data_IF_847701734331
#
_entry.id   IF_847701734331
#
_cell.length_a   1.000
_cell.length_b   1.000
_cell.length_c   1.000
_cell.angle_alpha   90.00
_cell.angle_beta   90.00
_cell.angle_gamma   90.00
#
_symmetry.space_group_name_H-M   'P 1'
#
loop_
_entity.id
_entity.type
_entity.pdbx_description
1 polymer ?
#
# COMPACT_ATOMS: atom_id res chain seq x y z
N UNK A 1 1.05 -3.02 -25.15
CA UNK A 1 1.57 -2.01 -25.10
C UNK A 1 2.35 -1.44 -26.43
N UNK A 2 4.00 -1.04 -26.61
CA UNK A 2 4.71 0.11 -27.11
C UNK A 2 3.96 0.13 -28.79
N UNK A 3 3.13 -0.86 -29.86
CA UNK A 3 3.08 -0.45 -30.75
C UNK A 3 1.77 0.80 -30.83
N UNK A 4 0.93 0.52 -29.73
CA UNK A 4 -0.36 1.62 -29.27
C UNK A 4 0.09 2.95 -29.30
N UNK A 5 1.07 3.27 -28.27
CA UNK A 5 1.69 4.18 -28.26
C UNK A 5 2.41 4.98 -28.99
N UNK A 6 3.32 4.61 -30.04
CA UNK A 6 3.84 5.24 -31.14
C UNK A 6 2.88 5.79 -32.16
N UNK A 7 1.31 5.02 -32.06
CA UNK A 7 0.33 5.70 -32.72
C UNK A 7 -0.17 6.56 -32.26
N UNK A 8 -0.22 6.71 -30.84
CA UNK A 8 -1.20 7.85 -30.32
C UNK A 8 0.22 9.23 -31.06
N UNK A 9 1.42 8.77 -30.73
CA UNK A 9 2.08 10.46 -30.90
C UNK A 9 2.02 11.02 -32.80
N UNK A 10 2.19 9.34 -33.39
CA UNK A 10 2.15 9.21 -34.67
C UNK A 10 0.30 10.49 -35.02
N UNK A 11 -0.32 10.35 -34.32
CA UNK A 11 -1.96 10.93 -34.71
C UNK A 11 -1.65 12.42 -34.15
N UNK A 12 -0.98 12.70 -33.41
CA UNK A 12 -0.98 13.88 -32.88
C UNK A 12 0.20 15.37 -33.51
N UNK A 13 -1.10 16.37 -34.22
CA UNK A 13 -0.24 17.01 -35.17
C UNK A 13 0.13 18.45 -34.29
N UNK A 14 0.45 18.52 -32.85
CA UNK A 14 0.83 19.73 -32.34
C UNK A 14 2.03 19.15 -30.82
N UNK A 15 2.92 19.53 -30.78
CA UNK A 15 3.61 19.61 -29.31
C UNK A 15 3.10 20.15 -28.33
N UNK A 16 1.99 20.45 -28.33
CA UNK A 16 1.71 21.21 -27.08
C UNK A 16 0.73 20.15 -26.99
N UNK A 17 0.02 19.32 -27.59
CA UNK A 17 -1.12 18.27 -27.20
C UNK A 17 0.18 17.26 -26.55
N UNK A 18 1.32 16.64 -27.21
CA UNK A 18 2.37 15.97 -26.99
C UNK A 18 2.34 15.95 -25.19
N UNK A 19 2.46 17.40 -25.31
CA UNK A 19 3.14 17.60 -23.58
C UNK A 19 2.11 17.43 -22.80
N UNK A 20 0.45 17.58 -22.93
CA UNK A 20 -0.53 17.68 -22.20
C UNK A 20 -0.56 15.59 -22.44
N UNK A 21 -0.15 15.05 -23.02
CA UNK A 21 -0.32 13.54 -22.79
C UNK A 21 0.70 13.43 -21.77
N UNK A 22 1.57 13.70 -21.97
CA UNK A 22 2.92 13.55 -21.13
C UNK A 22 2.43 13.82 -19.52
N UNK A 23 2.24 14.68 -19.54
CA UNK A 23 1.24 15.37 -18.15
C UNK A 23 0.64 14.30 -17.45
N UNK A 24 -0.43 13.96 -18.39
CA UNK A 24 -1.11 13.15 -18.07
C UNK A 24 -0.67 11.83 -17.67
N UNK A 25 0.22 10.80 -18.46
CA UNK A 25 1.33 10.41 -18.37
C UNK A 25 2.09 10.07 -16.81
N UNK A 26 2.57 11.63 -16.11
CA UNK A 26 3.28 11.31 -15.47
C UNK A 26 2.06 11.61 -13.96
N UNK A 27 0.64 12.06 -14.04
CA UNK A 27 -0.01 12.08 -12.92
C UNK A 27 -0.63 10.68 -12.71
N UNK A 28 -0.62 9.45 -13.88
CA UNK A 28 -1.31 8.32 -13.93
C UNK A 28 0.06 7.88 -13.17
N UNK A 29 0.75 8.18 -13.22
CA UNK A 29 2.18 6.94 -12.90
C UNK A 29 2.14 7.56 -11.32
N UNK A 30 2.34 8.87 -11.17
CA UNK A 30 2.49 9.03 -9.74
C UNK A 30 1.31 8.84 -8.75
N UNK A 31 -0.27 8.69 -9.31
CA UNK A 31 -1.42 8.50 -8.75
C UNK A 31 -1.11 6.85 -8.13
N UNK A 32 -0.44 6.19 -9.31
CA UNK A 32 -0.14 4.75 -9.16
C UNK A 32 0.53 4.18 -7.91
N UNK A 33 1.73 5.28 -8.43
CA UNK A 33 2.85 4.80 -7.48
C UNK A 33 2.31 5.20 -5.77
N UNK A 34 1.79 6.41 -5.42
CA UNK A 34 1.33 6.65 -4.17
C UNK A 34 0.04 5.57 -3.62
N UNK A 35 -0.69 5.26 -5.06
CA UNK A 35 -1.98 3.85 -4.26
C UNK A 35 -1.04 2.86 -3.77
N UNK A 36 0.26 2.24 -4.54
CA UNK A 36 1.00 0.73 -3.97
C UNK A 36 1.62 1.36 -2.90
N UNK A 37 2.23 2.48 -2.23
CA UNK A 37 2.59 2.71 -1.17
C UNK A 37 1.75 2.98 0.29
N UNK A 38 0.45 3.24 -0.52
CA UNK A 38 -0.80 3.52 0.21
C UNK A 38 -1.19 2.11 0.84
N UNK A 39 -1.45 0.94 0.00
CA UNK A 39 -1.52 -0.18 0.34
C UNK A 39 -0.77 -0.87 1.79
N UNK A 40 0.57 -0.81 1.35
CA UNK A 40 1.53 -1.27 2.36
C UNK A 40 0.85 -0.49 3.57
N UNK A 41 1.45 0.48 3.31
CA UNK A 41 1.00 1.44 4.72
C UNK A 41 -0.45 1.14 5.70
N UNK A 42 -1.69 0.72 4.76
CA UNK A 42 -2.74 0.36 5.20
C UNK A 42 -2.17 -0.84 5.91
N UNK A 43 -1.43 -1.94 5.04
CA UNK A 43 -1.10 -3.54 6.04
C UNK A 43 -0.27 -3.24 7.38
N UNK A 44 0.43 -2.14 6.88
CA UNK A 44 1.49 -1.32 8.37
C UNK A 44 0.41 -1.17 9.47
N UNK A 45 -0.44 -0.55 9.23
CA UNK A 45 -1.58 0.04 10.20
C UNK A 45 -2.66 -1.22 10.27
N UNK A 46 -2.80 -2.10 9.95
CA UNK A 46 -3.59 -3.01 10.30
C UNK A 46 -3.03 -3.94 11.17
N UNK A 47 -1.65 -4.48 10.93
CA UNK A 47 -0.58 -4.85 12.07
C UNK A 47 -0.87 -4.47 13.10
N UNK A 48 -0.14 -3.08 13.02
CA UNK A 48 -0.46 -2.59 14.33
C UNK A 48 -1.61 -2.26 14.79
N UNK A 49 -3.09 -2.29 14.28
CA UNK A 49 -4.26 -2.45 15.37
C UNK A 49 -4.83 -3.80 15.59
N UNK A 50 -3.93 -4.98 15.18
CA UNK A 50 -4.53 -5.91 15.45
C UNK A 50 -5.55 -6.60 14.58
N UNK A 51 -5.72 -6.00 13.34
CA UNK A 51 -6.50 -6.24 12.23
C UNK A 51 -6.00 -7.07 11.36
N UNK A 52 -4.87 -7.56 10.96
CA UNK A 52 -4.57 -8.59 9.86
C UNK A 52 -5.40 -10.09 10.01
N UNK A 53 -6.37 -10.12 9.64
CA UNK A 53 -7.41 -11.32 10.08
C UNK A 53 -6.79 -12.92 9.75
N UNK A 54 -6.35 -13.20 10.76
CA UNK A 54 -5.84 -14.62 10.96
C UNK A 54 -6.34 -15.47 9.86
N UNK A 55 -5.55 -15.81 8.92
CA UNK A 55 -6.09 -16.86 8.05
C UNK A 55 -6.51 -17.99 8.29
N UNK A 56 -6.68 -18.42 9.45
CA UNK A 56 -7.06 -19.65 10.15
C UNK A 56 -8.76 -20.10 10.49
N UNK A 57 -9.33 -19.89 9.52
CA UNK A 57 -10.66 -20.79 9.29
C UNK A 57 -11.70 -20.94 10.36
N UNK A 58 -11.32 -20.31 11.57
CA UNK A 58 -12.35 -20.44 12.85
C UNK A 58 -13.39 -19.39 13.26
N UNK A 59 -14.38 -19.31 11.97
CA UNK A 59 -15.27 -17.97 12.03
C UNK A 59 -15.66 -18.67 13.69
N UNK A 60 -15.13 -17.70 14.65
CA UNK A 60 -15.70 -16.95 16.01
C UNK A 60 -16.43 -16.00 15.84
N UNK A 61 -17.62 -15.70 15.97
CA UNK A 61 -18.33 -14.90 15.78
C UNK A 61 -18.53 -13.12 16.54
N UNK A 62 -17.02 -13.12 17.44
CA UNK A 62 -16.76 -11.99 17.91
C UNK A 62 -15.73 -11.08 17.41
N UNK A 63 -15.80 -10.01 17.34
CA UNK A 63 -14.67 -8.76 16.82
C UNK A 63 -13.24 -9.20 17.62
N UNK A 64 -12.29 -10.05 17.76
CA UNK A 64 -11.25 -10.05 17.77
C UNK A 64 -10.19 -9.65 16.84
N UNK A 65 -10.19 -8.67 17.93
CA UNK A 65 -8.71 -7.96 17.37
C UNK A 65 -7.18 -8.44 17.86
N UNK A 66 -6.40 -8.80 17.53
CA UNK A 66 -5.43 -9.72 17.11
C UNK A 66 -4.61 -8.60 18.06
N UNK A 67 -3.14 -9.00 18.48
CA UNK A 67 -2.59 -8.65 18.66
C UNK A 67 -1.95 -7.22 18.04
N UNK A 68 -1.61 -6.19 19.18
CA UNK A 68 -1.12 -4.97 18.49
C UNK A 68 0.19 -5.13 17.90
N UNK A 69 0.65 -4.99 16.86
CA UNK A 69 1.85 -5.51 16.32
C UNK A 69 2.77 -4.14 15.41
N UNK A 70 2.97 -3.70 15.71
CA UNK A 70 3.89 -2.55 15.22
C UNK A 70 5.03 -3.44 14.01
N UNK A 71 4.67 -3.21 12.71
CA UNK A 71 6.18 -3.73 12.15
C UNK A 71 7.60 -2.38 12.73
N UNK A 72 8.52 -3.37 12.07
CA UNK A 72 9.97 -2.82 12.82
C UNK A 72 10.28 -1.37 11.76
N UNK A 73 9.87 -1.48 10.78
CA UNK A 73 9.74 -0.03 9.19
C UNK A 73 9.29 0.80 10.29
N UNK A 74 7.75 1.01 10.75
CA UNK A 74 7.17 1.47 11.44
C UNK A 74 7.88 2.39 12.59
N UNK A 75 8.38 1.32 13.33
CA UNK A 75 9.04 1.66 14.67
C UNK A 75 10.31 2.74 14.80
N UNK A 76 10.98 2.23 13.28
CA UNK A 76 12.63 2.61 13.04
C UNK A 76 12.00 4.64 12.52
N UNK A 77 11.04 4.80 11.84
CA UNK A 77 10.71 5.59 10.95
C UNK A 77 10.40 6.96 12.58
N UNK A 78 9.59 6.61 13.71
CA UNK A 78 9.61 7.06 14.78
C UNK A 78 10.78 7.20 15.76
N UNK A 79 11.83 6.63 15.16
CA UNK A 79 12.83 6.09 16.63
C UNK A 79 12.71 5.92 17.76
N UNK A 80 11.43 4.62 17.65
CA UNK A 80 10.93 4.62 19.36
C UNK A 80 11.95 3.13 19.80
N UNK A 81 11.85 3.20 21.22
CA UNK A 81 12.28 2.04 21.93
C UNK A 81 11.44 1.48 22.63
N UNK A 82 11.46 0.37 22.13
CA UNK A 82 10.25 -1.22 22.33
C UNK A 82 9.85 -0.63 24.02
N UNK A 83 8.36 0.15 23.83
CA UNK A 83 7.80 0.26 25.09
C UNK A 83 6.37 0.64 24.80
N UNK A 84 5.67 0.03 25.80
CA UNK A 84 3.86 0.48 25.53
C UNK A 84 3.42 1.85 25.41
N UNK A 85 4.41 2.67 25.54
CA UNK A 85 4.03 4.15 24.93
C UNK A 85 4.12 4.36 23.24
N UNK A 86 4.45 3.63 22.96
CA UNK A 86 5.04 3.54 21.60
C UNK A 86 3.26 3.20 20.73
N UNK A 87 2.73 2.39 20.65
CA UNK A 87 1.58 1.85 20.11
C UNK A 87 0.51 3.68 19.80
N UNK A 88 0.41 4.34 20.56
CA UNK A 88 -0.41 5.86 20.41
C UNK A 88 0.88 6.71 19.33
N UNK A 89 1.75 6.67 19.35
CA UNK A 89 2.62 7.09 18.57
C UNK A 89 2.77 6.63 17.05
N UNK A 90 2.96 5.29 17.20
CA UNK A 90 2.72 4.69 15.94
C UNK A 90 1.41 5.23 15.40
N UNK A 91 0.12 4.39 15.93
CA UNK A 91 -1.07 4.98 15.46
C UNK A 91 -1.12 6.58 14.55
N UNK A 92 -0.76 7.46 15.47
CA UNK A 92 -0.64 9.10 14.83
C UNK A 92 0.50 9.16 13.48
N UNK A 93 1.16 8.50 13.32
CA UNK A 93 2.30 8.66 12.68
C UNK A 93 1.43 8.24 11.49
N UNK A 94 1.07 6.91 11.52
CA UNK A 94 0.37 5.99 10.58
C UNK A 94 -0.28 6.29 9.53
N UNK A 95 -1.60 7.12 10.63
CA UNK A 95 -2.46 7.76 10.11
C UNK A 95 -2.67 9.07 9.54
N UNK A 96 -1.39 9.55 10.09
CA UNK A 96 -0.89 10.98 9.39
C UNK A 96 -0.32 10.82 7.81
N UNK A 97 0.30 9.75 7.87
CA UNK A 97 1.22 9.62 6.58
C UNK A 97 -0.03 9.58 5.82
N UNK A 98 -0.90 8.20 6.33
CA UNK A 98 -1.95 8.18 5.28
C UNK A 98 -2.98 9.08 4.74
N UNK A 99 -3.17 10.09 5.43
CA UNK A 99 -3.87 10.94 5.58
C UNK A 99 -2.83 11.98 4.25
N UNK A 100 -2.11 12.21 4.69
CA UNK A 100 -0.63 12.83 3.31
C UNK A 100 -1.30 12.52 2.22
N UNK A 101 -1.18 11.16 1.83
CA UNK A 101 -0.78 10.11 1.28
C UNK A 101 -2.54 10.29 0.17
N UNK A 102 -3.89 10.35 1.12
CA UNK A 102 -4.97 10.41 0.52
C UNK A 102 -4.95 11.74 0.02
N UNK A 103 -4.88 13.07 0.63
CA UNK A 103 -4.70 14.43 0.10
C UNK A 103 -4.05 14.55 -1.35
N UNK A 104 -2.76 14.00 -1.08
CA UNK A 104 -1.59 14.06 -2.40
C UNK A 104 -2.50 12.95 -3.65
N UNK A 105 -3.16 12.09 -3.43
CA UNK A 105 -4.31 11.43 -4.32
C UNK A 105 -5.66 12.31 -4.77
N UNK A 106 -6.27 12.50 -4.44
CA UNK A 106 -6.96 13.73 -4.13
C UNK A 106 -6.41 14.67 -5.40
N UNK A 107 -5.59 15.37 -5.20
CA UNK A 107 -4.65 16.61 -5.62
C UNK A 107 -4.88 16.23 -7.28
N UNK A 108 -3.94 15.07 -7.32
CA UNK A 108 -3.69 13.98 -9.03
C UNK A 108 -5.23 13.90 -9.60
N UNK A 109 -6.41 13.17 -8.87
CA UNK A 109 -7.24 13.02 -9.55
C UNK A 109 -8.24 14.52 -10.03
N UNK A 110 -7.80 15.37 -8.40
CA UNK A 110 -8.40 16.71 -9.27
C UNK A 110 -8.18 17.09 -11.01
N UNK A 111 -6.50 16.81 -10.93
CA UNK A 111 -5.66 17.35 -11.82
C UNK A 111 -6.15 16.56 -13.06
N UNK A 112 -6.37 15.15 -13.08
CA UNK A 112 -6.71 14.02 -14.11
C UNK A 112 -8.10 14.49 -14.51
N UNK A 113 -9.07 14.91 -13.42
CA UNK A 113 -10.14 15.04 -14.35
C UNK A 113 -10.32 16.13 -15.25
N UNK A 114 -9.39 17.22 -14.56
CA UNK A 114 -9.25 18.23 -15.31
C UNK A 114 -8.98 18.27 -17.26
N UNK A 115 -8.45 17.17 -17.12
CA UNK A 115 -7.54 16.87 -18.66
C UNK A 115 -8.69 15.73 -18.64
N UNK A 116 -9.47 14.72 -18.51
CA UNK A 116 -9.78 13.64 -18.45
C UNK A 116 -11.00 14.10 -20.19
N UNK A 117 -11.83 15.31 -20.09
CA UNK A 117 -12.76 15.25 -21.16
C UNK A 117 -11.90 15.55 -22.21
N UNK A 118 -11.14 16.28 -22.44
CA UNK A 118 -9.87 16.13 -23.69
C UNK A 118 -9.24 15.26 -24.71
N UNK A 119 -9.06 13.94 -23.77
CA UNK A 119 -7.98 12.96 -23.98
C UNK A 119 -8.07 11.49 -23.96
N UNK A 120 -9.89 10.83 -23.42
CA UNK A 120 -10.42 10.19 -22.98
C UNK A 120 -10.02 9.16 -23.57
N UNK A 121 -9.74 8.98 -25.24
CA UNK A 121 -9.28 7.68 -25.14
C UNK A 121 -7.66 7.37 -25.63
N UNK A 122 -6.97 8.28 -25.31
CA UNK A 122 -5.65 8.81 -25.00
C UNK A 122 -4.94 8.06 -23.38
N UNK A 123 -6.04 8.83 -22.28
CA UNK A 123 -6.05 8.12 -21.43
C UNK A 123 -5.85 6.40 -21.23
N UNK A 124 -6.67 6.09 -21.57
CA UNK A 124 -6.78 4.29 -21.48
C UNK A 124 -5.57 3.67 -22.19
N UNK A 125 -5.25 4.27 -22.68
CA UNK A 125 -3.50 3.72 -23.22
C UNK A 125 -2.41 3.92 -22.93
N UNK A 126 -2.84 5.30 -22.00
CA UNK A 126 -1.35 5.83 -20.92
C UNK A 126 -1.67 5.18 -20.07
N UNK A 127 -2.83 4.88 -19.71
CA UNK A 127 -3.01 3.91 -17.76
C UNK A 127 -2.52 2.51 -18.31
N UNK A 128 -2.49 1.69 -19.25
CA UNK A 128 -2.47 0.48 -19.77
C UNK A 128 -0.81 0.47 -20.11
N UNK A 129 -0.34 1.90 -20.63
CA UNK A 129 1.41 1.36 -20.68
C UNK A 129 1.92 2.17 -18.91
N UNK A 130 1.23 2.72 -18.45
CA UNK A 130 2.00 2.76 -17.02
C UNK A 130 1.82 1.83 -16.39
N UNK A 131 0.87 0.96 -16.14
CA UNK A 131 0.16 -0.16 -15.71
C UNK A 131 1.40 -1.11 -15.82
N UNK A 132 1.71 -1.25 -17.35
CA UNK A 132 2.43 -2.21 -17.76
C UNK A 132 4.15 -1.94 -16.98
N UNK A 133 4.51 -0.57 -17.35
CA UNK A 133 5.88 -0.08 -16.69
C UNK A 133 5.96 -0.83 -15.32
N UNK A 134 4.63 0.19 -14.61
CA UNK A 134 4.91 -0.22 -13.53
C UNK A 134 4.91 -1.59 -12.72
N UNK A 135 4.83 -2.84 -13.22
CA UNK A 135 4.94 -3.88 -13.09
C UNK A 135 5.96 -4.14 -12.02
N UNK A 136 7.15 -4.03 -12.21
CA UNK A 136 7.98 -4.60 -11.52
C UNK A 136 8.27 -3.68 -9.62
N UNK A 137 7.53 -2.86 -9.38
CA UNK A 137 7.37 -1.72 -8.53
C UNK A 137 6.50 -2.44 -8.04
N UNK A 138 5.00 -2.61 -8.43
CA UNK A 138 4.01 -3.47 -7.74
C UNK A 138 4.68 -4.84 -7.39
N UNK A 139 5.06 -5.17 -8.01
CA UNK A 139 5.78 -6.69 -7.64
C UNK A 139 6.23 -6.63 -6.13
N UNK A 140 7.52 -5.41 -5.80
CA UNK A 140 7.94 -4.69 -4.69
C UNK A 140 7.37 -4.60 -3.49
N UNK A 141 6.06 -3.75 -3.92
CA UNK A 141 4.87 -3.56 -3.21
C UNK A 141 4.61 -4.65 -2.72
N UNK A 142 3.97 -5.66 -3.30
CA UNK A 142 3.48 -6.73 -3.50
C UNK A 142 4.42 -7.86 -2.04
N UNK A 143 5.47 -8.16 -2.58
CA UNK A 143 6.28 -8.64 -1.48
C UNK A 143 6.61 -7.97 -0.31
N UNK A 144 6.97 -6.88 0.04
CA UNK A 144 6.40 -6.30 1.29
C UNK A 144 5.41 -6.40 2.46
N UNK A 145 4.36 -5.96 1.39
CA UNK A 145 2.90 -6.22 2.03
C UNK A 145 2.70 -7.82 2.72
N UNK A 146 3.62 -8.94 1.53
CA UNK A 146 3.64 -10.53 2.25
C UNK A 146 4.27 -10.51 3.56
N UNK A 147 5.90 -10.15 3.38
CA UNK A 147 6.53 -10.18 4.16
C UNK A 147 6.06 -9.83 5.55
N UNK A 148 5.01 -8.64 5.94
CA UNK A 148 4.44 -7.98 7.00
C UNK A 148 3.38 -8.76 6.81
N UNK A 149 2.56 -8.99 6.75
CA UNK A 149 1.67 -10.31 6.70
C UNK A 149 2.21 -11.49 7.23
N UNK A 150 3.55 -12.13 7.05
CA UNK A 150 4.16 -13.14 7.39
C UNK A 150 4.52 -12.92 8.71
N UNK A 151 5.31 -11.99 8.83
CA UNK A 151 5.87 -11.53 10.52
C UNK A 151 4.93 -11.59 11.43
N UNK A 152 3.41 -11.07 10.79
CA UNK A 152 2.90 -10.70 11.93
C UNK A 152 2.13 -12.27 12.62
N UNK A 153 1.79 -13.00 11.18
CA UNK A 153 1.49 -14.51 11.95
C UNK A 153 2.09 -14.79 12.64
N UNK A 154 3.61 -15.10 12.27
CA UNK A 154 4.61 -15.97 13.05
C UNK A 154 5.16 -15.07 14.25
N UNK A 155 4.47 -13.81 14.72
CA UNK A 155 4.50 -13.55 16.32
C UNK A 155 2.77 -13.50 16.93
N UNK A 156 2.06 -13.98 16.33
CA UNK A 156 0.73 -14.17 16.84
C UNK A 156 1.22 -15.75 17.01
N UNK A 157 1.29 -16.64 16.13
CA UNK A 157 1.91 -17.84 16.66
C UNK A 157 2.54 -17.97 18.00
N UNK A 158 3.99 -17.42 17.65
CA UNK A 158 4.94 -17.07 18.84
C UNK A 158 4.12 -17.13 20.22
N UNK A 159 3.24 -15.98 20.31
CA UNK A 159 2.31 -15.24 21.39
C UNK A 159 1.44 -15.96 21.75
N UNK A 160 0.73 -16.95 21.18
CA UNK A 160 -0.58 -18.23 21.42
C UNK A 160 0.34 -19.24 22.41
N UNK A 161 1.42 -19.83 21.18
CA UNK A 161 2.38 -21.02 21.96
C UNK A 161 2.96 -20.36 23.36
N UNK A 162 3.12 -19.53 23.65
CA UNK A 162 4.01 -18.96 24.83
C UNK A 162 2.47 -18.59 25.74
N UNK A 163 1.44 -18.80 25.43
CA UNK A 163 0.47 -18.42 26.36
C UNK A 163 -0.09 -19.89 26.96
N UNK A 164 0.14 -20.83 26.33
CA UNK A 164 -0.12 -22.32 26.61
C UNK A 164 0.85 -22.82 27.29
N UNK A 165 1.74 -22.22 27.77
CA UNK A 165 2.93 -23.05 28.81
C UNK A 165 3.08 -24.34 28.62
N UNK A 166 4.19 -23.82 27.55
CA UNK A 166 4.35 -25.39 26.99
C UNK A 166 5.42 -26.48 28.27
N UNK A 167 6.02 -26.12 29.05
CA UNK A 167 6.01 -27.21 29.99
C UNK A 167 5.54 -27.56 30.96
N UNK A 168 4.49 -27.69 30.28
CA UNK A 168 2.59 -28.61 31.04
C UNK A 168 2.72 -30.28 29.98
N UNK A 169 3.77 -29.51 28.70
CA UNK A 169 3.74 -30.85 27.83
C UNK A 169 5.15 -31.59 27.79
N UNK A 170 5.98 -30.84 28.53
CA UNK A 170 7.52 -31.62 28.59
C UNK A 170 7.25 -32.41 29.84
N UNK A 171 7.21 -33.76 29.78
CA UNK A 171 7.70 -34.98 30.15
C UNK A 171 9.04 -34.88 31.02
N UNK A 172 9.46 -34.64 31.90
CA UNK A 172 10.63 -34.70 32.64
C UNK A 172 10.88 -36.10 32.75
#
# INVERSE_FOLDING_TARGET
GSQSFEKIIDQISSMEKIEELRQIGILIYQFSMINLQKSLWITYWKAGMGQLKSSNGMKDNNDHIGPQLWPLEVQSEIKMSTSNENNDACQVFVTRYLAELDDRMKHYENELSNKKNQFSDSIQTIETFVQENLTPIRLYYEYQIAVVEYNYYDRVLELEYLQHSPAHYQVS
#
